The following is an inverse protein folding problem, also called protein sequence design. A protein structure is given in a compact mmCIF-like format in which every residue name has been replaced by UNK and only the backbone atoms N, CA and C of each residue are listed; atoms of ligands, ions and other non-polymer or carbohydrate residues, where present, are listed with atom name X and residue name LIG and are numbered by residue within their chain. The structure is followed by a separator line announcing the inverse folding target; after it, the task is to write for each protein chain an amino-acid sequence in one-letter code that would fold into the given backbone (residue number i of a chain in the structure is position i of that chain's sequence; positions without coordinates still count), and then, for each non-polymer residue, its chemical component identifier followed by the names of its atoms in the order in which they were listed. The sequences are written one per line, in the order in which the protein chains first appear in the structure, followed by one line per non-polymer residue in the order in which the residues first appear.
data_IF_876681218929
#
_entry.id   IF_876681218929
#
_cell.length_a   1.000
_cell.length_b   1.000
_cell.length_c   1.000
_cell.angle_alpha   90.00
_cell.angle_beta   90.00
_cell.angle_gamma   90.00
#
_symmetry.space_group_name_H-M   'P 1'
#
loop_
_entity.id
_entity.type
_entity.pdbx_description
1 polymer ?
#
# COMPACT_ATOMS: atom_id res chain seq x y z
N UNK A 1 10.25 2.06 -21.37
CA UNK A 1 8.88 1.13 -21.20
C UNK A 1 9.68 -0.25 -20.01
N UNK A 2 8.73 0.26 -19.13
CA UNK A 2 8.77 -1.07 -17.58
C UNK A 2 8.13 -2.30 -18.14
N UNK A 3 8.25 -3.63 -18.11
CA UNK A 3 7.65 -4.86 -18.07
C UNK A 3 7.87 -5.50 -16.69
N UNK A 4 6.94 -6.62 -16.01
CA UNK A 4 7.15 -7.26 -15.27
C UNK A 4 7.12 -8.66 -15.71
N UNK A 5 8.53 -9.07 -16.01
CA UNK A 5 9.11 -10.46 -16.22
C UNK A 5 8.43 -11.75 -15.38
N UNK A 6 8.20 -11.89 -14.18
CA UNK A 6 7.29 -12.80 -13.45
C UNK A 6 6.02 -12.55 -12.16
N UNK A 7 5.25 -12.55 -11.85
CA UNK A 7 4.88 -12.68 -10.61
C UNK A 7 4.54 -13.55 -9.96
N UNK A 8 4.25 -13.72 -8.88
CA UNK A 8 4.55 -14.99 -7.66
C UNK A 8 3.16 -14.58 -6.64
N UNK A 9 2.49 -15.09 -6.71
CA UNK A 9 1.51 -15.35 -5.44
C UNK A 9 0.60 -16.78 -5.24
N UNK A 10 0.46 -17.01 -3.85
CA UNK A 10 -0.01 -18.37 -3.47
C UNK A 10 -1.39 -18.47 -3.90
N UNK A 11 -2.49 -17.03 -3.88
CA UNK A 11 -3.83 -16.96 -4.16
C UNK A 11 -3.92 -17.11 -5.57
N UNK A 12 -5.17 -18.00 -5.61
CA UNK A 12 -5.46 -18.61 -7.06
C UNK A 12 -6.25 -17.61 -7.98
N UNK A 13 -7.56 -16.83 -7.14
CA UNK A 13 -8.27 -15.65 -7.26
C UNK A 13 -7.09 -14.54 -7.30
N UNK A 14 -6.02 -13.98 -6.90
CA UNK A 14 -4.97 -12.76 -6.97
C UNK A 14 -4.62 -12.86 -8.68
N UNK A 15 -3.95 -14.65 -8.71
CA UNK A 15 -3.32 -14.82 -9.92
C UNK A 15 -4.23 -14.68 -10.88
N UNK A 16 -5.20 -15.28 -11.16
CA UNK A 16 -6.72 -14.96 -11.78
C UNK A 16 -7.21 -13.97 -12.46
N UNK A 17 -7.02 -13.15 -10.97
CA UNK A 17 -7.23 -11.49 -11.65
C UNK A 17 -6.51 -10.58 -12.28
N UNK A 18 -5.19 -10.85 -11.80
CA UNK A 18 -3.61 -10.27 -12.40
C UNK A 18 -3.31 -10.21 -13.95
N UNK A 19 -3.76 -11.92 -14.22
CA UNK A 19 -3.58 -12.24 -15.96
C UNK A 19 -4.58 -11.83 -16.35
N UNK A 20 -5.64 -11.63 -16.03
CA UNK A 20 -7.02 -10.76 -16.71
C UNK A 20 -6.65 -9.13 -16.82
N UNK A 21 -6.74 -8.96 -16.02
CA UNK A 21 -6.42 -7.37 -16.59
C UNK A 21 -5.19 -7.09 -17.12
N UNK A 22 -4.23 -7.84 -16.88
CA UNK A 22 -3.08 -7.08 -17.88
C UNK A 22 -2.26 -8.17 -18.88
N UNK A 23 -3.80 -9.03 -19.85
CA UNK A 23 -3.68 -9.44 -20.33
C UNK A 23 -2.46 -10.47 -20.49
N UNK A 24 -2.01 -11.23 -19.74
CA UNK A 24 -0.77 -11.58 -19.42
C UNK A 24 -0.98 -13.06 -18.74
N UNK A 25 0.45 -13.81 -18.73
CA UNK A 25 0.96 -15.08 -18.04
C UNK A 25 1.67 -14.95 -17.27
N UNK A 26 1.73 -13.58 -16.51
CA UNK A 26 2.82 -13.18 -15.49
C UNK A 26 2.88 -14.21 -14.05
N UNK A 27 1.60 -14.15 -14.16
CA UNK A 27 1.43 -14.43 -12.19
C UNK A 27 1.13 -15.73 -12.23
N UNK A 28 1.86 -16.34 -11.65
CA UNK A 28 1.82 -17.69 -10.65
C UNK A 28 1.60 -18.23 -9.13
N UNK A 29 0.90 -19.75 -9.33
CA UNK A 29 0.82 -19.48 -7.98
C UNK A 29 2.33 -20.38 -7.35
N UNK A 30 3.03 -19.77 -6.76
CA UNK A 30 3.68 -19.99 -6.25
C UNK A 30 4.00 -20.12 -4.59
N UNK A 31 4.70 -20.64 -4.08
CA UNK A 31 5.65 -19.99 -2.84
C UNK A 31 7.14 -19.38 -2.68
N UNK A 32 7.25 -18.60 -2.04
CA UNK A 32 8.30 -17.90 -2.10
C UNK A 32 9.40 -18.63 -1.54
N UNK A 33 8.91 -19.34 -1.03
CA UNK A 33 10.14 -20.35 -0.62
C UNK A 33 10.75 -21.81 -1.07
N UNK A 34 9.67 -21.56 -2.35
CA UNK A 34 10.09 -22.53 -3.26
C UNK A 34 10.72 -21.51 -4.38
N UNK A 35 11.40 -20.35 -4.32
CA UNK A 35 12.43 -19.86 -5.11
C UNK A 35 13.95 -20.32 -4.78
N UNK A 36 14.48 -20.33 -6.14
CA UNK A 36 15.99 -20.90 -5.86
C UNK A 36 16.67 -19.34 -6.36
N UNK A 37 17.99 -19.10 -6.14
CA UNK A 37 19.04 -18.08 -6.78
C UNK A 37 18.92 -18.22 -8.35
N UNK A 38 19.05 -19.53 -8.53
CA UNK A 38 19.47 -19.61 -10.14
C UNK A 38 18.06 -19.09 -11.04
N UNK A 39 16.79 -19.34 -10.39
CA UNK A 39 15.99 -19.15 -10.89
C UNK A 39 15.54 -17.56 -10.87
N UNK A 40 15.66 -16.70 -9.59
CA UNK A 40 15.66 -15.50 -9.86
C UNK A 40 16.16 -15.20 -10.48
N UNK A 41 17.98 -15.20 -10.67
CA UNK A 41 18.64 -14.59 -11.07
C UNK A 41 18.43 -14.47 -13.39
N UNK A 42 17.81 -15.61 -13.28
CA UNK A 42 17.34 -15.80 -14.65
C UNK A 42 16.61 -15.43 -15.30
N UNK A 43 15.87 -14.79 -14.36
CA UNK A 43 14.73 -13.52 -15.12
C UNK A 43 15.20 -12.02 -14.79
N UNK A 44 16.56 -11.92 -14.59
CA UNK A 44 17.57 -11.02 -14.88
C UNK A 44 16.69 -9.64 -14.52
N UNK A 45 15.71 -9.23 -13.38
CA UNK A 45 15.13 -8.34 -13.34
C UNK A 45 15.53 -7.41 -12.70
N UNK A 46 15.53 -5.85 -12.76
CA UNK A 46 16.16 -4.38 -12.42
C UNK A 46 15.51 -4.09 -11.18
N UNK A 47 14.34 -4.81 -10.84
CA UNK A 47 13.48 -3.97 -9.54
C UNK A 47 12.92 -5.48 -9.24
N UNK A 48 13.29 -5.53 -7.81
CA UNK A 48 11.83 -6.37 -7.09
C UNK A 48 10.72 -6.16 -6.19
N UNK A 49 9.67 -5.92 -6.34
CA UNK A 49 8.55 -5.75 -5.87
C UNK A 49 7.60 -6.22 -5.06
N UNK A 50 8.12 -5.86 -3.86
CA UNK A 50 7.13 -7.09 -2.89
C UNK A 50 6.30 -6.63 -1.77
N UNK A 51 4.70 -6.91 -1.42
CA UNK A 51 4.75 -6.83 -0.07
C UNK A 51 4.36 -7.91 0.73
N UNK A 52 4.97 -8.63 1.48
CA UNK A 52 5.17 -9.57 2.02
C UNK A 52 4.18 -9.62 2.97
N UNK A 53 3.47 -10.62 3.65
CA UNK A 53 2.40 -10.94 4.65
C UNK A 53 3.25 -10.63 5.81
N UNK A 54 2.60 -9.66 6.76
CA UNK A 54 3.34 -9.75 7.86
C UNK A 54 2.13 -10.06 9.22
N UNK A 55 2.26 -11.03 9.34
CA UNK A 55 1.44 -11.52 10.93
C UNK A 55 1.63 -12.43 11.47
N UNK A 56 1.97 -12.54 12.70
CA UNK A 56 1.48 -11.82 13.71
C UNK A 56 2.53 -10.87 14.64
N UNK A 57 2.57 -9.29 13.82
CA UNK A 57 3.48 -8.59 15.36
C UNK A 57 1.88 -7.99 15.77
N UNK A 58 1.13 -8.52 16.45
CA UNK A 58 -0.01 -8.05 17.35
C UNK A 58 0.74 -7.31 18.32
N UNK A 59 0.46 -5.70 18.21
CA UNK A 59 0.80 -4.74 19.38
C UNK A 59 -0.43 -4.87 20.80
N UNK A 60 -1.18 -6.21 20.70
CA UNK A 60 -1.33 -6.90 22.35
C UNK A 60 -1.85 -7.93 22.08
N UNK A 61 -1.08 -8.72 22.72
CA UNK A 61 -1.20 -10.23 23.00
C UNK A 61 0.24 -10.97 22.83
N UNK A 62 0.76 -11.82 23.78
CA UNK A 62 1.79 -12.49 24.17
C UNK A 62 2.81 -13.18 23.26
N UNK A 63 4.44 -12.59 23.28
CA UNK A 63 5.09 -12.92 22.64
C UNK A 63 5.83 -14.36 22.76
N UNK A 64 4.74 -14.89 21.29
CA UNK A 64 5.15 -16.45 21.38
C UNK A 64 6.50 -16.88 20.44
N UNK A 65 7.46 -16.78 21.37
CA UNK A 65 8.61 -17.17 20.62
C UNK A 65 7.55 -18.30 19.92
N UNK A 66 8.19 -18.59 18.78
CA UNK A 66 7.29 -19.63 17.56
C UNK A 66 7.42 -19.40 16.46
N UNK A 67 8.40 -19.89 15.35
CA UNK A 67 8.58 -20.34 14.00
C UNK A 67 7.41 -19.78 13.20
N UNK A 68 6.83 -18.68 13.44
CA UNK A 68 5.47 -18.56 12.50
C UNK A 68 5.58 -19.00 10.87
N UNK A 69 5.74 -20.01 10.08
CA UNK A 69 5.84 -19.67 8.71
C UNK A 69 5.03 -18.88 7.94
N UNK A 70 4.84 -17.68 8.67
CA UNK A 70 4.31 -16.89 7.81
C UNK A 70 5.38 -15.95 7.44
N UNK A 71 5.80 -15.68 8.80
CA UNK A 71 7.93 -14.80 8.29
C UNK A 71 8.68 -15.19 7.82
N UNK A 72 8.57 -16.77 7.58
CA UNK A 72 9.86 -17.46 6.77
C UNK A 72 9.93 -17.24 5.49
N UNK A 73 8.74 -16.30 4.75
CA UNK A 73 9.23 -15.88 3.22
C UNK A 73 9.47 -14.49 3.16
N UNK A 74 9.52 -13.66 4.61
CA UNK A 74 11.06 -12.56 4.47
C UNK A 74 12.24 -13.01 4.46
N UNK A 75 12.12 -13.95 5.96
CA UNK A 75 12.83 -14.84 5.81
C UNK A 75 14.10 -14.99 4.63
N UNK A 76 13.34 -16.27 3.77
CA UNK A 76 13.52 -16.29 2.34
C UNK A 76 14.26 -15.66 1.61
N UNK A 77 13.07 -14.16 1.87
CA UNK A 77 13.77 -13.46 0.62
C UNK A 77 14.96 -12.79 0.59
N UNK A 78 15.06 -12.54 2.20
CA UNK A 78 16.24 -11.71 2.89
C UNK A 78 17.80 -12.84 1.76
N UNK A 79 17.48 -14.31 2.43
CA UNK A 79 18.65 -14.58 2.15
C UNK A 79 18.65 -15.00 0.70
N UNK A 80 17.58 -14.43 -0.50
CA UNK A 80 17.84 -14.62 -1.75
C UNK A 80 18.79 -13.31 -2.31
N UNK A 81 18.11 -12.05 -1.57
CA UNK A 81 18.92 -10.50 -1.59
C UNK A 81 20.34 -10.70 -1.59
N UNK A 82 20.38 -11.62 -0.69
CA UNK A 82 22.20 -11.63 -0.30
C UNK A 82 23.17 -12.12 -1.40
N UNK A 83 22.19 -13.32 -1.86
CA UNK A 83 22.83 -14.26 -3.13
C UNK A 83 23.03 -12.72 -4.50
N UNK A 84 21.17 -12.95 -4.72
CA UNK A 84 21.02 -12.66 -6.24
C UNK A 84 21.41 -11.17 -6.22
N UNK A 85 21.83 -10.28 -5.14
CA UNK A 85 22.13 -8.63 -5.55
C UNK A 85 21.21 -8.16 -6.67
N UNK A 86 19.74 -7.66 -6.44
CA UNK A 86 19.08 -7.32 -7.03
C UNK A 86 19.58 -5.66 -7.42
N UNK A 87 19.46 -5.05 -8.69
CA UNK A 87 19.86 -3.55 -8.69
C UNK A 87 19.12 -2.88 -7.83
N UNK A 88 17.65 -3.11 -7.56
CA UNK A 88 16.52 -2.28 -6.93
C UNK A 88 16.02 -3.15 -6.34
N UNK A 89 15.26 -2.29 -5.44
CA UNK A 89 14.17 -3.68 -4.26
C UNK A 89 13.15 -2.36 -3.96
N UNK A 90 11.49 -2.60 -4.02
CA UNK A 90 10.58 -2.19 -3.52
C UNK A 90 9.78 -3.11 -2.57
N UNK A 91 9.88 -2.46 -1.32
CA UNK A 91 8.81 -2.99 -0.57
C UNK A 91 8.04 -2.20 0.33
N UNK A 92 6.65 -2.79 0.06
CA UNK A 92 5.44 -2.32 1.25
C UNK A 92 5.15 -3.15 2.09
N UNK A 93 5.06 -2.34 3.19
CA UNK A 93 4.23 -2.97 4.45
C UNK A 93 3.31 -2.35 5.43
N UNK A 94 2.90 -3.17 6.44
CA UNK A 94 1.74 -2.41 7.29
C UNK A 94 2.69 -1.82 8.45
N UNK A 95 1.89 -0.40 8.90
CA UNK A 95 2.74 0.36 9.92
C UNK A 95 2.48 -1.11 11.15
N UNK A 96 3.85 -0.52 11.90
CA UNK A 96 4.29 -1.26 12.71
C UNK A 96 5.47 -2.34 12.51
N UNK A 97 5.86 -2.89 11.25
CA UNK A 97 6.92 -3.23 10.51
C UNK A 97 8.41 -2.76 10.86
N UNK A 98 8.41 -1.39 11.02
CA UNK A 98 9.04 -0.26 11.42
C UNK A 98 9.12 -0.81 13.31
N UNK A 99 10.46 -1.55 13.68
CA UNK A 99 10.88 -1.30 14.87
C UNK A 99 10.84 -2.75 14.97
N UNK A 100 10.32 -3.94 14.31
CA UNK A 100 10.30 -5.37 14.29
C UNK A 100 11.36 -6.07 14.22
N UNK A 101 11.85 -7.58 14.83
CA UNK A 101 13.39 -7.92 14.55
C UNK A 101 13.53 -8.21 12.79
N UNK A 102 12.61 -8.39 12.44
CA UNK A 102 12.55 -8.87 11.16
C UNK A 102 13.19 -7.92 10.29
N UNK A 103 12.69 -6.52 10.51
CA UNK A 103 13.10 -4.88 9.78
C UNK A 103 14.71 -4.88 10.09
N UNK A 104 14.79 -4.69 11.26
CA UNK A 104 16.37 -5.39 11.49
C UNK A 104 17.35 -5.47 10.74
N UNK A 105 16.78 -6.95 10.98
CA UNK A 105 17.58 -8.07 10.02
C UNK A 105 17.80 -7.81 8.43
N UNK A 106 16.34 -7.00 7.73
CA UNK A 106 16.60 -7.08 6.29
C UNK A 106 17.34 -5.55 6.10
N UNK A 107 17.13 -4.35 7.12
CA UNK A 107 18.27 -3.29 7.14
C UNK A 107 19.60 -3.64 6.82
N UNK A 108 19.94 -4.34 8.07
CA UNK A 108 21.60 -4.85 8.11
C UNK A 108 21.99 -5.92 7.06
N UNK A 109 21.25 -6.49 6.50
CA UNK A 109 21.65 -7.32 5.23
C UNK A 109 21.61 -6.84 4.08
N UNK A 110 20.80 -5.72 3.81
CA UNK A 110 21.16 -4.69 2.98
C UNK A 110 22.32 -3.83 3.13
N UNK A 111 22.44 -3.07 4.20
CA UNK A 111 23.34 -2.53 4.23
C UNK A 111 24.85 -3.48 4.23
N UNK A 112 24.84 -4.42 4.61
CA UNK A 112 26.24 -5.16 4.51
C UNK A 112 26.08 -5.62 2.81
N UNK A 113 25.06 -6.04 2.32
CA UNK A 113 25.14 -6.21 0.73
C UNK A 113 25.68 -4.47 -0.31
N UNK A 114 25.71 -3.62 0.41
CA UNK A 114 26.07 -2.33 -0.36
C UNK A 114 24.84 -1.44 -0.89
N UNK A 115 23.57 -1.93 -0.23
CA UNK A 115 22.89 -1.23 -0.89
C UNK A 115 22.20 0.27 -0.21
N UNK A 116 22.15 1.42 -0.58
CA UNK A 116 21.64 2.63 0.24
C UNK A 116 20.16 2.53 0.41
N UNK A 117 19.17 2.89 1.28
CA UNK A 117 18.27 2.79 1.17
C UNK A 117 17.09 3.84 1.66
N UNK A 118 15.81 3.78 1.32
CA UNK A 118 14.78 5.17 1.65
C UNK A 118 13.94 4.53 2.44
N UNK A 119 13.33 4.80 3.49
CA UNK A 119 12.42 4.58 4.60
C UNK A 119 11.34 5.22 4.37
N UNK A 120 9.84 5.04 4.37
CA UNK A 120 8.69 6.08 4.09
C UNK A 120 7.99 5.71 5.36
N UNK A 121 6.92 6.21 5.31
CA UNK A 121 5.52 5.98 6.34
C UNK A 121 4.70 7.13 6.14
N UNK A 122 4.08 6.36 5.15
CA UNK A 122 2.95 7.40 4.26
C UNK A 122 2.21 6.67 3.91
N UNK A 123 0.78 7.82 4.07
CA UNK A 123 -1.01 7.73 3.84
C UNK A 123 -1.57 8.21 2.93
N UNK A 124 -2.73 7.76 2.26
CA UNK A 124 -2.85 8.46 1.05
C UNK A 124 -3.88 9.63 1.06
N UNK A 125 -4.04 10.21 2.48
CA UNK A 125 -4.28 11.66 2.49
C UNK A 125 -3.45 12.29 2.26
N UNK A 126 -2.15 11.93 2.71
CA UNK A 126 -1.18 13.17 2.11
C UNK A 126 -1.21 13.89 0.78
N UNK A 127 -1.90 12.52 -0.32
CA UNK A 127 -2.13 12.77 -1.86
C UNK A 127 -3.57 13.31 -2.39
N UNK A 128 -4.00 13.55 -1.04
CA UNK A 128 -4.81 13.96 -1.59
C UNK A 128 -6.39 13.52 -1.40
N UNK A 129 -6.40 11.94 -1.14
CA UNK A 129 -7.01 10.88 -1.45
C UNK A 129 -7.64 10.14 -0.20
N UNK A 130 -9.33 10.93 0.43
CA UNK A 130 -9.82 10.07 1.83
C UNK A 130 -9.44 9.20 2.26
N UNK A 131 -9.12 8.73 2.37
CA UNK A 131 -8.25 7.08 2.82
C UNK A 131 -7.38 7.19 3.68
N UNK A 132 -7.43 6.52 5.01
CA UNK A 132 -6.35 6.31 5.66
C UNK A 132 -5.42 4.92 5.69
N UNK A 133 -5.18 5.04 4.87
CA UNK A 133 -4.33 4.00 4.65
C UNK A 133 -2.33 3.92 4.90
N UNK A 134 -1.91 3.98 5.71
CA UNK A 134 -0.98 4.50 6.71
C UNK A 134 0.26 2.82 6.12
N UNK A 135 1.27 3.09 5.63
CA UNK A 135 1.58 2.00 5.44
C UNK A 135 3.81 2.19 5.42
N UNK A 136 4.53 1.71 5.86
CA UNK A 136 5.44 1.38 5.74
C UNK A 136 5.82 0.90 4.34
N UNK A 137 6.78 1.88 4.06
CA UNK A 137 7.84 1.62 2.52
C UNK A 137 9.15 1.63 2.48
N UNK A 138 9.66 0.96 1.68
CA UNK A 138 10.81 0.87 1.56
C UNK A 138 12.10 0.40 -0.18
N UNK A 139 12.40 1.50 -0.15
CA UNK A 139 13.34 0.94 -1.52
C UNK A 139 14.83 1.40 -1.04
N UNK A 140 15.48 0.29 -1.81
CA UNK A 140 17.13 0.01 -1.64
C UNK A 140 17.03 0.06 -3.24
N UNK A 141 18.80 0.47 -3.32
CA UNK A 141 19.21 0.93 -4.59
C UNK A 141 20.88 0.31 -4.51
N UNK A 142 21.45 -0.84 -4.96
CA UNK A 142 22.91 -1.22 -4.94
C UNK A 142 23.88 -0.16 -5.51
N UNK A 143 24.42 0.16 -4.59
CA UNK A 143 25.39 0.75 -5.12
C UNK A 143 26.22 0.51 -6.29
N UNK A 144 26.74 1.68 -7.24
CA UNK A 144 27.39 1.26 -8.10
C UNK A 144 28.76 0.95 -7.96
N UNK A 145 29.75 0.60 -8.40
CA UNK A 145 31.46 0.26 -8.40
C UNK A 145 32.19 1.50 -7.94
N UNK A 146 31.51 2.87 -8.25
CA UNK A 146 32.30 3.75 -7.64
C UNK A 146 31.75 4.18 -5.97
N UNK A 147 30.92 3.61 -5.36
CA UNK A 147 30.79 3.74 -4.08
C UNK A 147 29.35 4.47 -3.93
N UNK A 148 29.17 5.39 -5.01
CA UNK A 148 28.55 6.71 -4.86
C UNK A 148 26.86 6.33 -5.12
N UNK A 149 25.88 6.72 -3.77
CA UNK A 149 24.56 6.68 -3.94
C UNK A 149 24.05 6.52 -4.90
N UNK A 150 22.90 5.98 -5.28
CA UNK A 150 21.77 6.15 -6.32
C UNK A 150 20.64 7.32 -6.19
N UNK A 151 20.21 7.49 -5.11
CA UNK A 151 19.33 8.28 -4.57
C UNK A 151 19.45 10.12 -4.80
N UNK A 152 18.50 10.72 -5.37
CA UNK A 152 18.53 11.99 -5.39
C UNK A 152 18.38 12.85 -4.07
N UNK A 153 18.28 12.26 -3.23
CA UNK A 153 17.60 12.67 -1.74
C UNK A 153 18.29 11.99 -0.94
N UNK A 154 18.34 12.70 0.54
CA UNK A 154 18.78 11.55 1.54
C UNK A 154 19.96 11.08 2.02
N UNK A 155 20.56 10.35 2.97
CA UNK A 155 21.87 10.79 3.11
C UNK A 155 22.27 9.46 2.69
N UNK A 156 23.95 9.25 2.31
CA UNK A 156 23.90 7.91 2.16
C UNK A 156 24.31 7.67 2.76
N UNK A 157 24.34 6.10 2.86
CA UNK A 157 25.57 5.49 4.25
C UNK A 157 26.76 5.18 4.14
N UNK A 158 27.29 6.09 4.42
CA UNK A 158 28.66 6.41 5.21
C UNK A 158 29.50 5.64 5.70
N UNK A 159 28.53 5.24 6.93
CA UNK A 159 29.36 3.99 7.99
C UNK A 159 28.17 3.58 8.35
N UNK A 160 28.12 1.88 8.01
CA UNK A 160 26.99 1.46 8.59
C UNK A 160 27.09 1.10 9.79
N UNK A 161 27.79 1.49 10.50
CA UNK A 161 27.29 1.16 12.34
C UNK A 161 26.30 2.58 12.73
N UNK A 162 26.58 3.72 12.42
CA UNK A 162 26.04 4.78 12.42
C UNK A 162 24.79 4.65 11.81
N UNK A 163 25.15 4.43 10.65
CA UNK A 163 23.32 4.42 10.39
C UNK A 163 22.51 3.85 10.81
N UNK A 164 22.62 2.19 11.29
CA UNK A 164 21.84 1.79 11.93
C UNK A 164 21.61 1.89 13.10
N UNK A 165 22.33 2.60 13.86
CA UNK A 165 22.30 3.29 15.39
C UNK A 165 20.89 4.19 15.12
N UNK A 166 20.84 4.84 14.00
CA UNK A 166 19.56 5.92 13.95
C UNK A 166 18.90 5.77 12.47
N UNK A 167 18.53 4.63 12.34
CA UNK A 167 17.45 4.17 11.37
C UNK A 167 16.06 4.12 11.35
N UNK A 168 15.48 4.49 12.54
CA UNK A 168 14.16 4.76 12.75
C UNK A 168 13.80 6.02 12.43
N UNK A 169 14.68 7.36 12.81
CA UNK A 169 14.75 8.25 12.50
C UNK A 169 14.81 9.07 11.10
N UNK A 170 15.58 7.83 10.21
CA UNK A 170 15.49 8.39 9.05
C UNK A 170 14.52 7.77 7.76
N UNK A 171 12.95 7.52 8.60
CA UNK A 171 11.68 7.16 8.03
C UNK A 171 11.07 8.66 7.92
N UNK A 172 10.70 8.84 6.08
CA UNK A 172 10.33 9.67 5.41
C UNK A 172 9.02 9.78 5.52
N UNK A 173 8.15 10.47 6.59
CA UNK A 173 7.16 11.51 7.07
C UNK A 173 6.37 11.65 6.61
N UNK A 174 7.09 12.67 5.10
CA UNK A 174 6.34 13.73 4.71
C UNK A 174 6.64 13.73 2.84
N UNK A 175 5.82 13.87 2.03
CA UNK A 175 5.54 14.07 0.89
C UNK A 175 7.32 14.24 0.16
N UNK A 176 7.99 14.03 -0.70
CA UNK A 176 8.92 14.88 -0.76
C UNK A 176 9.06 15.78 -2.39
N UNK A 177 9.43 17.18 -1.62
CA UNK A 177 8.99 18.08 -2.69
C UNK A 177 10.16 18.37 -3.77
N UNK A 178 11.23 18.06 -3.44
CA UNK A 178 12.44 18.34 -4.03
C UNK A 178 13.21 17.92 -4.97
N UNK A 179 12.33 16.92 -5.80
CA UNK A 179 12.04 16.76 -6.57
C UNK A 179 11.02 16.47 -7.98
N UNK A 180 10.91 17.11 -8.95
CA UNK A 180 10.18 17.22 -10.03
C UNK A 180 9.17 16.58 -10.30
N UNK A 181 7.98 17.17 -10.19
CA UNK A 181 6.70 16.19 -10.37
C UNK A 181 6.25 15.68 -11.11
N UNK A 182 5.34 14.65 -10.97
CA UNK A 182 5.18 13.84 -12.17
C UNK A 182 4.35 14.69 -12.97
N UNK A 183 4.87 13.86 -14.43
CA UNK A 183 4.33 14.73 -15.55
C UNK A 183 3.29 14.02 -15.68
N UNK A 184 2.14 15.36 -15.81
CA UNK A 184 0.30 15.59 -15.92
C UNK A 184 -0.03 15.71 -15.12
N UNK A 185 0.32 14.91 -13.11
CA UNK A 185 -0.39 15.03 -12.31
C UNK A 185 -0.29 16.45 -11.21
N UNK A 186 -2.10 16.20 -11.29
CA UNK A 186 -2.71 17.01 -10.34
C UNK A 186 -2.60 16.80 -9.18
N UNK A 187 -2.23 15.82 -8.73
CA UNK A 187 -2.17 15.75 -7.26
C UNK A 187 -1.81 16.60 -6.33
N UNK A 188 -2.13 17.10 -4.71
CA UNK A 188 -2.00 18.13 -3.94
C UNK A 188 -0.39 17.94 -3.96
N UNK A 189 0.35 16.59 -3.97
CA UNK A 189 1.63 17.25 -4.02
C UNK A 189 2.64 17.71 -4.73
N UNK A 190 2.05 16.99 -6.57
CA UNK A 190 2.21 17.68 -8.02
C UNK A 190 2.51 18.99 -7.86
N UNK A 191 1.37 19.84 -7.11
CA UNK A 191 1.14 21.04 -7.60
C UNK A 191 1.70 21.83 -5.87
N UNK A 192 2.40 20.69 -5.28
CA UNK A 192 2.83 21.75 -4.04
C UNK A 192 2.09 22.15 -3.06
N UNK A 193 0.37 22.01 -3.25
CA UNK A 193 -0.67 22.82 -2.45
C UNK A 193 -0.70 22.13 -0.75
N UNK A 194 0.11 21.07 -0.75
CA UNK A 194 0.54 20.50 0.71
C UNK A 194 1.66 21.07 1.13
N UNK A 195 2.72 21.49 -0.03
CA UNK A 195 4.16 21.72 0.53
C UNK A 195 4.60 22.83 1.83
N UNK A 196 3.78 23.63 2.61
CA UNK A 196 3.61 24.02 3.47
C UNK A 196 3.38 23.25 4.67
N UNK A 197 3.05 22.06 4.66
CA UNK A 197 2.63 21.10 6.01
C UNK A 197 4.37 20.45 6.59
N UNK A 198 4.43 20.48 7.76
CA UNK A 198 6.32 20.35 7.90
C UNK A 198 6.19 19.64 9.13
N UNK A 199 4.37 19.25 9.99
CA UNK A 199 4.20 18.50 10.84
C UNK A 199 3.95 17.02 10.92
N UNK A 200 5.14 16.44 11.92
CA UNK A 200 5.21 14.48 11.55
C UNK A 200 3.78 14.59 12.88
N UNK A 201 2.97 14.13 11.95
CA UNK A 201 2.01 14.06 13.31
C UNK A 201 0.88 12.71 12.53
N UNK A 202 0.18 11.93 13.38
CA UNK A 202 -0.38 11.03 13.29
C UNK A 202 -2.06 11.06 13.06
N UNK A 203 -2.62 12.12 13.18
CA UNK A 203 -3.67 12.36 13.13
C UNK A 203 -4.16 13.21 11.32
N UNK A 204 -3.07 13.43 10.71
CA UNK A 204 -3.37 14.02 9.65
C UNK A 204 -4.20 14.68 9.13
N UNK A 205 -4.37 15.73 10.24
CA UNK A 205 -6.16 16.56 10.16
C UNK A 205 -5.36 17.95 9.21
N UNK A 206 -4.34 18.16 8.92
CA UNK A 206 -3.87 19.37 8.22
C UNK A 206 -4.10 18.75 6.30
N UNK A 207 -3.74 17.71 6.15
CA UNK A 207 -3.98 17.16 5.01
C UNK A 207 -5.65 17.29 4.51
N UNK A 208 -6.57 16.85 5.58
CA UNK A 208 -7.93 16.61 5.12
C UNK A 208 -8.67 17.99 3.77
N UNK A 209 -8.08 19.37 4.46
CA UNK A 209 -8.76 20.25 3.36
C UNK A 209 -8.34 19.79 2.33
N UNK A 210 -7.11 19.12 1.89
CA UNK A 210 -6.73 19.02 0.01
C UNK A 210 -7.21 17.51 0.01
N UNK A 211 -7.66 16.88 0.57
CA UNK A 211 -8.45 15.51 -0.12
C UNK A 211 -9.96 15.52 -0.84
N UNK A 212 -10.28 15.30 -1.77
CA UNK A 212 -11.50 15.38 -2.37
C UNK A 212 -12.64 14.81 -1.35
N UNK A 213 -13.49 14.75 -1.43
CA UNK A 213 -14.88 14.59 -0.98
C UNK A 213 -14.89 13.05 -1.02
N UNK A 214 -15.71 12.34 -0.37
CA UNK A 214 -16.26 10.53 -0.86
C UNK A 214 -16.91 10.79 -1.67
N UNK A 215 -17.37 11.91 -2.02
CA UNK A 215 -18.73 11.75 -2.93
C UNK A 215 -17.86 11.36 -4.39
N UNK A 216 -16.77 12.28 -4.29
CA UNK A 216 -16.21 11.92 -6.05
C UNK A 216 -15.29 10.11 -6.48
N UNK A 217 -15.71 9.59 -5.51
CA UNK A 217 -15.44 8.23 -5.29
C UNK A 217 -16.15 7.73 -5.44
N UNK A 218 -18.23 7.48 -5.31
CA UNK A 218 -19.12 6.77 -5.34
C UNK A 218 -19.26 5.92 -6.54
N UNK A 219 -20.27 5.26 -6.82
CA UNK A 219 -20.83 5.08 -7.88
C UNK A 219 -22.26 5.71 -8.17
N UNK A 220 -22.95 5.76 -9.30
CA UNK A 220 -24.60 6.38 -9.66
C UNK A 220 -25.26 5.13 -8.68
N UNK A 221 -26.58 6.05 -8.53
CA UNK A 221 -27.63 5.11 -7.69
C UNK A 221 -27.98 3.76 -8.54
N UNK A 222 -27.94 3.73 -10.10
CA UNK A 222 -28.45 3.09 -11.16
C UNK A 222 -27.11 1.89 -10.97
N UNK A 223 -25.97 2.16 -10.72
CA UNK A 223 -24.48 1.28 -10.74
C UNK A 223 -24.69 0.24 -9.42
N UNK A 224 -25.53 0.77 -8.32
CA UNK A 224 -25.26 -0.20 -7.00
C UNK A 224 -26.23 -1.20 -6.84
N UNK A 225 -26.05 -2.21 -6.45
CA UNK A 225 -26.87 -3.39 -6.12
C UNK A 225 -27.03 -3.46 -4.71
N UNK A 226 -28.47 -3.78 -4.56
CA UNK A 226 -29.27 -3.33 -3.40
C UNK A 226 -28.74 -3.83 -2.26
N UNK A 227 -27.70 -4.90 -2.15
CA UNK A 227 -27.27 -5.75 -1.13
C UNK A 227 -25.92 -5.38 -0.87
N UNK A 228 -25.58 -3.83 -0.68
CA UNK A 228 -24.97 -3.40 -0.15
C UNK A 228 -25.52 -2.19 0.91
N UNK A 229 -26.92 -2.84 1.38
CA UNK A 229 -27.42 -1.86 2.31
C UNK A 229 -27.30 -2.32 3.64
N UNK A 230 -27.20 -2.12 5.05
CA UNK A 230 -27.06 -2.63 5.91
C UNK A 230 -28.89 -2.74 6.54
N UNK A 231 -28.61 -4.01 6.64
CA UNK A 231 -30.04 -4.28 7.49
C UNK A 231 -30.51 -4.18 8.91
N UNK A 232 -31.73 -3.89 9.47
CA UNK A 232 -31.88 -3.20 10.65
C UNK A 232 -31.27 -4.03 11.63
N UNK A 233 -31.59 -5.76 11.78
CA UNK A 233 -30.77 -6.31 12.94
C UNK A 233 -29.33 -6.33 12.87
N UNK A 234 -28.34 -5.87 11.76
CA UNK A 234 -27.42 -5.66 11.55
C UNK A 234 -27.27 -4.32 12.46
N UNK A 235 -27.68 -3.06 12.35
CA UNK A 235 -27.64 -1.85 12.47
C UNK A 235 -28.00 -1.75 13.86
N UNK A 236 -29.12 -2.58 14.78
CA UNK A 236 -28.86 -2.87 15.95
C UNK A 236 -27.87 -2.88 16.54
N UNK A 237 -27.36 -4.16 16.10
CA UNK A 237 -25.88 -4.78 17.02
C UNK A 237 -24.61 -3.97 17.00
N UNK A 238 -24.52 -3.54 15.98
CA UNK A 238 -22.82 -2.99 15.27
C UNK A 238 -22.98 -1.85 14.97
N UNK A 239 -24.19 -0.59 15.27
CA UNK A 239 -24.54 0.78 14.87
C UNK A 239 -22.87 1.78 15.37
N UNK A 240 -23.15 0.99 16.76
CA UNK A 240 -22.50 2.26 18.07
C UNK A 240 -20.89 1.91 17.62
N UNK A 241 -20.61 1.20 16.68
CA UNK A 241 -18.94 0.62 16.46
C UNK A 241 -18.69 0.53 15.06
N UNK A 242 -19.84 1.19 14.13
CA UNK A 242 -19.73 1.40 12.78
C UNK A 242 -18.21 2.82 12.60
N UNK A 243 -17.36 2.65 11.63
CA UNK A 243 -17.26 4.59 11.65
C UNK A 243 -17.97 4.92 9.98
N UNK A 244 -18.95 5.70 10.49
CA UNK A 244 -19.74 6.02 9.73
C UNK A 244 -19.45 7.85 8.96
N UNK A 245 -19.24 7.74 8.00
CA UNK A 245 -18.98 9.11 6.62
C UNK A 245 -19.93 9.55 5.59
N UNK A 246 -20.67 10.64 5.41
CA UNK A 246 -20.98 11.25 4.56
C UNK A 246 -20.23 11.19 3.23
N UNK A 247 -21.23 12.10 2.34
CA UNK A 247 -20.57 11.87 0.90
C UNK A 247 -19.21 13.12 1.22
N UNK A 248 -19.78 14.62 1.56
CA UNK A 248 -18.96 14.86 2.22
C UNK A 248 -18.02 14.93 2.70
N UNK A 249 -17.75 14.05 3.15
CA UNK A 249 -16.42 13.46 4.24
C UNK A 249 -14.99 13.46 3.41
N UNK A 250 -14.13 13.97 4.22
CA UNK A 250 -12.81 14.06 3.60
C UNK A 250 -12.02 12.78 3.90
N UNK A 251 -12.62 12.30 4.92
CA UNK A 251 -11.40 10.85 5.32
C UNK A 251 -12.52 9.62 5.20
N UNK A 252 -11.92 8.04 4.77
CA UNK A 252 -12.61 7.41 5.30
C UNK A 252 -11.10 6.47 6.34
N UNK A 253 -12.15 5.80 6.89
CA UNK A 253 -10.68 4.63 7.46
C UNK A 253 -10.08 3.82 6.37
N UNK A 254 -9.25 2.38 6.68
CA UNK A 254 -8.69 1.82 6.16
C UNK A 254 -9.89 0.39 5.70
N UNK A 255 -10.09 0.56 4.80
CA UNK A 255 -10.52 -0.94 3.65
C UNK A 255 -9.31 -2.33 4.36
N UNK A 256 -9.87 -3.17 5.16
CA UNK A 256 -9.11 -4.47 5.24
C UNK A 256 -9.74 -5.33 4.66
N UNK A 257 -8.72 -6.52 4.26
CA UNK A 257 -9.53 -8.22 3.72
C UNK A 257 -10.73 -8.59 4.59
N UNK A 258 -10.96 -7.86 5.78
CA UNK A 258 -12.09 -8.19 6.46
C UNK A 258 -13.54 -7.92 6.35
N UNK A 259 -13.49 -6.53 5.27
CA UNK A 259 -14.53 -5.59 4.85
C UNK A 259 -15.85 -6.68 4.57
N UNK A 260 -16.12 -7.48 3.63
CA UNK A 260 -17.05 -7.76 3.32
C UNK A 260 -17.67 -8.94 4.56
N UNK A 261 -16.99 -9.06 5.43
CA UNK A 261 -17.85 -10.20 6.46
C UNK A 261 -17.53 -9.23 7.65
N UNK A 262 -16.77 -8.28 8.35
CA UNK A 262 -17.10 -8.13 9.55
C UNK A 262 -16.96 -6.24 9.34
N UNK A 263 -17.04 -5.83 10.55
CA UNK A 263 -18.11 -4.41 10.81
C UNK A 263 -17.14 -3.96 11.49
N UNK A 264 -16.75 -4.29 12.48
CA UNK A 264 -15.70 -3.29 13.73
C UNK A 264 -13.94 -3.72 13.17
N UNK A 265 -14.06 -1.96 12.84
CA UNK A 265 -12.22 -1.78 12.48
C UNK A 265 -12.05 -2.23 11.05
N UNK A 266 -12.83 -2.31 10.18
CA UNK A 266 -12.79 -2.80 8.73
C UNK A 266 -12.58 -2.66 7.80
N UNK A 267 -13.70 -0.76 8.28
CA UNK A 267 -13.29 0.24 6.55
C UNK A 267 -14.57 1.28 7.23
N UNK A 268 -15.05 2.15 6.37
CA UNK A 268 -16.08 3.14 6.89
C UNK A 268 -17.67 2.49 6.22
N UNK A 269 -18.51 3.23 6.66
CA UNK A 269 -20.04 2.72 6.05
C UNK A 269 -20.76 4.37 5.69
N UNK A 270 -20.85 4.19 4.43
CA UNK A 270 -21.41 5.41 3.85
C UNK A 270 -23.11 5.96 4.48
N UNK A 271 -23.23 6.86 4.74
CA UNK A 271 -24.82 7.62 4.66
C UNK A 271 -25.77 7.78 3.45
N UNK A 272 -26.89 6.97 3.01
CA UNK A 272 -27.48 7.44 2.04
C UNK A 272 -28.42 7.86 2.07
N UNK A 273 -29.42 7.57 3.40
CA UNK A 273 -30.27 9.22 3.98
C UNK A 273 -30.09 9.30 5.33
N UNK A 274 -30.55 10.70 5.92
CA UNK A 274 -30.74 10.63 7.61
C UNK A 274 -32.52 10.75 7.36
N UNK A 275 -32.74 10.13 6.65
CA UNK A 275 -34.44 9.85 7.06
C UNK A 275 -35.17 8.81 7.56
N UNK A 276 -35.03 8.83 8.54
CA UNK A 276 -35.77 8.15 9.81
C UNK A 276 -37.11 7.72 9.22
N UNK A 277 -36.70 6.40 8.89
CA UNK A 277 -38.14 5.44 8.80
C UNK A 277 -38.95 4.96 9.74
N UNK A 278 -39.70 6.46 10.10
CA UNK A 278 -41.02 6.20 11.08
C UNK A 278 -42.34 4.99 10.45
N UNK A 279 -42.88 4.22 11.72
CA UNK A 279 -44.23 3.62 11.20
C UNK A 279 -44.26 3.03 12.50
N UNK A 280 -43.48 2.23 13.61
CA UNK A 280 -43.82 1.03 14.47
C UNK A 280 -42.97 1.03 15.65
N UNK A 281 -42.41 2.12 16.15
CA UNK A 281 -41.84 2.60 17.30
C UNK A 281 -40.46 1.32 17.65
N UNK A 282 -39.81 0.98 16.66
CA UNK A 282 -38.80 0.34 16.85
C UNK A 282 -37.10 1.46 16.57
N UNK A 283 -36.23 1.49 16.97
CA UNK A 283 -34.88 1.97 16.72
C UNK A 283 -34.43 2.66 15.14
N UNK A 284 -33.91 3.89 15.90
CA UNK A 284 -34.78 5.27 14.60
C UNK A 284 -32.66 5.26 14.01
N UNK A 285 -32.16 4.57 12.71
CA UNK A 285 -31.02 4.20 12.02
C UNK A 285 -31.46 4.83 11.04
N UNK A 286 -29.98 5.57 10.61
CA UNK A 286 -30.16 5.80 9.39
C UNK A 286 -30.15 5.20 8.27
N UNK A 287 -30.00 5.48 7.00
CA UNK A 287 -30.04 4.07 5.86
C UNK A 287 -28.65 4.35 5.84
N UNK A 288 -27.52 3.22 5.90
CA UNK A 288 -26.21 3.36 5.61
C UNK A 288 -26.01 1.92 4.58
N UNK A 289 -25.01 1.96 3.73
CA UNK A 289 -24.14 1.48 2.64
C UNK A 289 -22.88 0.51 3.03
N UNK A 290 -22.36 -0.41 2.73
CA UNK A 290 -21.10 -0.61 2.58
C UNK A 290 -20.62 0.28 1.18
N UNK A 291 -19.35 0.78 0.88
CA UNK A 291 -18.77 0.84 -0.22
C UNK A 291 -18.41 -0.02 -1.17
N UNK A 292 -19.11 -0.05 -2.22
CA UNK A 292 -18.60 -1.40 -3.56
C UNK A 292 -17.22 -1.09 -3.76
N UNK A 293 -16.98 -2.55 -4.18
CA UNK A 293 -15.47 -2.87 -4.77
C UNK A 293 -15.21 -1.48 -5.80
N UNK A 294 -15.81 -1.45 -6.67
CA UNK A 294 -15.10 -0.09 -7.56
C UNK A 294 -15.06 1.19 -6.93
N UNK A 295 -15.76 1.35 -5.93
CA UNK A 295 -15.68 2.75 -5.62
C UNK A 295 -14.17 2.51 -4.82
N UNK A 296 -14.29 1.73 -3.91
CA UNK A 296 -12.98 1.16 -2.90
C UNK A 296 -11.54 0.93 -4.21
N UNK A 297 -11.63 0.95 -5.32
CA UNK A 297 -10.59 0.69 -6.72
C UNK A 297 -10.23 2.23 -6.95
N UNK A 298 -11.55 3.15 -6.42
CA UNK A 298 -10.91 4.39 -7.22
C UNK A 298 -10.61 4.81 -5.55
N UNK A 299 -10.74 4.83 -4.40
CA UNK A 299 -10.24 5.11 -3.21
C UNK A 299 -8.35 4.22 -2.88
N UNK A 300 -8.60 3.33 -3.91
CA UNK A 300 -6.78 2.93 -3.97
C UNK A 300 -6.12 3.37 -5.59
N UNK A 301 -6.97 4.13 -5.82
CA UNK A 301 -5.89 5.21 -6.98
C UNK A 301 -5.79 4.26 -8.20
N UNK A 302 -6.29 2.76 -8.52
CA UNK A 302 -6.26 1.87 -9.62
C UNK A 302 -6.91 2.98 -10.68
N UNK A 303 -6.05 2.46 -12.09
CA UNK A 303 -6.76 3.57 -13.17
C UNK A 303 -8.23 3.33 -13.52
N UNK A 304 -8.24 4.11 -14.02
CA UNK A 304 -9.90 4.06 -14.71
C UNK A 304 -10.42 3.32 -15.38
N UNK A 305 -9.09 2.36 -16.45
CA UNK A 305 -9.37 1.11 -16.94
C UNK A 305 -9.25 -0.38 -16.09
N UNK A 306 -9.30 0.17 -14.93
CA UNK A 306 -8.88 -1.64 -14.05
C UNK A 306 -10.35 -1.71 -14.11
N UNK A 307 -10.68 -2.80 -14.09
CA UNK A 307 -11.94 -3.76 -13.70
C UNK A 307 -11.60 -5.45 -13.26
N UNK A 308 -12.22 -5.94 -12.61
CA UNK A 308 -12.37 -7.42 -12.41
C UNK A 308 -12.78 -8.01 -12.85
N UNK A 309 -12.78 -9.15 -13.19
CA UNK A 309 -13.03 -10.01 -14.31
C UNK A 309 -14.55 -10.52 -13.60
N UNK A 310 -15.56 -10.62 -14.61
CA UNK A 310 -17.39 -11.16 -14.31
C UNK A 310 -17.45 -12.25 -13.37
N UNK A 311 -16.51 -13.18 -13.56
CA UNK A 311 -16.56 -14.10 -12.74
C UNK A 311 -15.85 -14.35 -10.88
N UNK A 312 -15.43 -12.74 -10.99
CA UNK A 312 -14.71 -13.10 -9.32
C UNK A 312 -15.83 -12.35 -8.88
N UNK A 313 -16.13 -12.83 -7.30
CA UNK A 313 -17.62 -12.12 -6.79
C UNK A 313 -16.98 -10.67 -5.63
N UNK A 314 -17.81 -10.18 -5.82
CA UNK A 314 -17.54 -8.83 -4.90
C UNK A 314 -17.26 -9.27 -3.32
N UNK A 315 -17.36 -10.17 -2.52
CA UNK A 315 -16.50 -10.46 -1.00
C UNK A 315 -15.07 -11.01 -1.60
N UNK A 316 -14.92 -11.73 -3.14
CA UNK A 316 -13.64 -11.74 -3.58
C UNK A 316 -12.83 -10.48 -3.79
N UNK A 317 -13.14 -9.79 -4.27
CA UNK A 317 -12.70 -8.37 -4.72
C UNK A 317 -12.92 -7.63 -3.95
N UNK A 318 -13.22 -7.26 -2.41
CA UNK A 318 -13.47 -6.81 -1.44
C UNK A 318 -11.93 -7.24 -0.27
N UNK A 319 -12.35 -8.85 -0.44
CA UNK A 319 -10.72 -9.17 0.01
C UNK A 319 -9.53 -9.07 -0.55
N UNK A 320 -9.77 -9.31 -1.91
CA UNK A 320 -8.12 -8.69 -2.60
C UNK A 320 -7.67 -7.54 -2.32
N UNK A 321 -8.94 -6.25 -2.81
CA UNK A 321 -8.37 -4.74 -2.71
C UNK A 321 -8.09 -4.41 -0.70
N UNK A 322 -8.54 -5.42 0.09
CA UNK A 322 -8.19 -5.07 1.42
C UNK A 322 -6.64 -5.24 1.32
N UNK A 323 -5.85 -6.16 0.71
CA UNK A 323 -4.87 -6.57 0.55
C UNK A 323 -3.85 -5.83 0.13
N UNK A 324 -4.07 -5.08 -1.09
CA UNK A 324 -3.92 -4.21 -1.68
C UNK A 324 -3.11 -3.13 -1.42
N UNK A 325 -2.61 -2.44 -2.23
CA UNK A 325 -2.00 -1.37 -2.17
C UNK A 325 -2.05 -0.13 -2.31
N UNK A 326 -1.60 1.16 -2.41
CA UNK A 326 -2.76 2.55 -2.89
C UNK A 326 -1.28 2.91 -3.79
N UNK A 327 -1.60 2.66 -5.16
CA UNK A 327 -1.18 2.87 -6.27
C UNK A 327 -0.80 4.09 -6.77
N UNK A 328 -1.55 5.59 -6.07
CA UNK A 328 -0.83 6.99 -6.31
C UNK A 328 0.11 6.80 -5.11
N UNK A 329 0.32 6.60 -3.52
CA UNK A 329 1.52 6.54 -2.67
C UNK A 329 2.91 6.09 -3.47
N UNK A 330 2.63 4.63 -3.43
CA UNK A 330 3.88 3.77 -5.03
C UNK A 330 4.08 4.52 -5.56
N UNK A 331 2.90 4.47 -6.81
CA UNK A 331 3.77 6.00 -8.12
C UNK A 331 4.77 7.13 -7.92
N UNK A 332 4.41 7.65 -6.85
CA UNK A 332 5.22 8.54 -5.92
C UNK A 332 6.76 8.36 -5.42
N UNK A 333 6.52 7.47 -4.77
CA UNK A 333 7.62 7.01 -4.32
C UNK A 333 8.45 6.03 -5.31
N UNK A 334 8.28 5.52 -6.17
CA UNK A 334 9.01 5.19 -7.35
C UNK A 334 9.12 6.32 -8.14
N UNK A 335 8.78 6.95 -8.39
CA UNK A 335 8.87 8.45 -9.06
C UNK A 335 10.17 8.80 -8.42
N UNK A 336 9.93 9.15 -7.11
CA UNK A 336 11.03 9.84 -6.51
C UNK A 336 12.09 9.24 -6.66
N UNK A 337 12.42 7.58 -6.35
CA UNK A 337 13.60 7.25 -6.01
C UNK A 337 14.28 6.55 -7.35
N UNK A 338 13.29 5.87 -8.56
CA UNK A 338 13.90 5.33 -9.66
C UNK A 338 13.95 5.89 -10.81
N UNK A 339 13.55 7.02 -10.46
CA UNK A 339 13.53 8.02 -11.89
C UNK A 339 15.40 8.11 -12.21
N UNK A 340 15.44 7.67 -13.50
CA UNK A 340 17.10 8.10 -14.16
C UNK A 340 17.51 9.08 -13.87
N UNK A 341 18.90 9.32 -13.47
CA UNK A 341 19.96 10.12 -13.34
C UNK A 341 20.07 11.02 -14.39
N UNK A 342 20.05 12.01 -14.95
CA UNK A 342 20.15 12.12 -16.56
C UNK A 342 22.04 11.94 -16.62
N UNK A 343 22.70 12.12 -16.05
CA UNK A 343 24.35 11.79 -15.57
C UNK A 343 24.46 9.84 -16.42
N UNK A 344 23.28 9.28 -16.90
CA UNK A 344 23.96 7.74 -17.32
C UNK A 344 23.69 7.50 -18.71
N UNK A 345 23.33 8.90 -19.85
CA UNK A 345 23.99 8.05 -21.23
C UNK A 345 25.69 7.87 -21.46
N UNK A 346 25.53 6.10 -21.26
CA UNK A 346 27.00 6.08 -21.73
C UNK A 346 26.90 6.71 -23.18
N UNK A 347 28.71 7.60 -23.47
CA UNK A 347 28.56 8.29 -24.40
C UNK A 347 28.86 6.96 -25.82
N UNK A 348 28.10 6.73 -26.61
CA UNK A 348 27.96 6.05 -27.72
C UNK A 348 29.62 6.17 -28.29
N UNK A 349 30.20 4.88 -27.77
CA UNK A 349 31.39 4.72 -29.12
C UNK A 349 31.21 3.59 -29.90
#
# INVERSE_FOLDING_TARGET
MHEVVKAFEINDCANFTYNKVFNCSNASNRTIESLSEKECSAYNADLWTMSPPCQPFTRLGNQKQGLDSRSSSLYVIISLIKKVKPPAIFLENVKGFEGSDIWKKLLESLVENNYDIRQFLLTPLQFGVPNCRLRYYLVAKLRTSSGQSMFKFGETVTDPQSFLENIEAKIIHLPVFDIEPMAGCECVVCTGKVKHITSIGNNYGEYLPFCNPVSDYLLTDEELPENLYLEQDTLEKYYRILDIVEPDSHKTSCFTKGYAQRYEGTGSFLVVSKDRMKNNGECDFPTLRRFHSKEIVKFMCFPNSFDFPPSVTERQRLKLLGNSLNVRVVAHIMHWTLSPSEETEPASR
#
